data_IF_999005431944
#
_entry.id   IF_999005431944
#
_cell.length_a   1.000
_cell.length_b   1.000
_cell.length_c   1.000
_cell.angle_alpha   90.00
_cell.angle_beta   90.00
_cell.angle_gamma   90.00
#
_symmetry.space_group_name_H-M   'P 1'
#
loop_
_entity.id
_entity.type
_entity.pdbx_description
1 polymer ?
#
# COMPACT_ATOMS: atom_id res chain seq x y z
N UNK A 1 -2.96 -49.74 24.78
CA UNK A 1 -2.95 -48.96 23.46
C UNK A 1 -3.73 -47.59 23.70
N UNK A 2 -4.63 -47.59 24.27
CA UNK A 2 -5.26 -45.68 23.87
C UNK A 2 -4.11 -44.28 24.40
N UNK A 3 -3.63 -44.88 25.61
CA UNK A 3 -2.97 -43.76 25.98
C UNK A 3 -1.34 -43.45 24.89
N UNK A 4 -0.67 -44.35 24.02
CA UNK A 4 0.17 -44.24 23.14
C UNK A 4 -0.55 -43.71 21.35
N UNK A 5 -1.61 -43.55 21.56
CA UNK A 5 -2.55 -43.02 20.08
C UNK A 5 -2.45 -41.38 20.71
N UNK A 6 -2.98 -41.55 21.77
CA UNK A 6 -3.17 -39.71 22.72
C UNK A 6 -2.10 -38.68 22.16
N UNK A 7 -0.99 -39.69 22.69
CA UNK A 7 0.51 -38.74 22.95
C UNK A 7 1.27 -38.61 21.41
N UNK A 8 0.64 -39.44 20.33
CA UNK A 8 0.79 -39.41 19.37
C UNK A 8 0.68 -38.37 18.59
N UNK A 9 -1.09 -38.63 18.56
CA UNK A 9 -2.00 -37.45 18.31
C UNK A 9 -1.24 -35.95 18.54
N UNK A 10 -1.12 -35.86 19.73
CA UNK A 10 -1.01 -34.60 20.32
C UNK A 10 0.70 -34.53 19.68
N UNK A 11 1.51 -35.00 19.56
CA UNK A 11 2.81 -34.63 19.00
C UNK A 11 2.51 -34.52 17.34
N UNK A 12 2.25 -34.59 17.13
CA UNK A 12 1.52 -34.07 15.51
C UNK A 12 0.64 -32.79 15.92
N UNK A 13 -0.37 -32.70 16.67
CA UNK A 13 -0.76 -31.39 16.63
C UNK A 13 0.26 -29.94 17.17
N UNK A 14 1.16 -30.50 17.55
CA UNK A 14 2.26 -29.26 18.13
C UNK A 14 3.55 -29.61 16.76
N UNK A 15 3.72 -30.47 16.06
CA UNK A 15 4.95 -30.74 14.86
C UNK A 15 3.67 -30.16 13.84
N UNK A 16 2.67 -30.09 13.27
CA UNK A 16 2.25 -29.30 12.48
C UNK A 16 1.25 -28.20 12.67
N UNK A 17 1.68 -27.53 14.03
CA UNK A 17 0.80 -26.30 14.48
C UNK A 17 1.73 -25.57 14.16
N UNK A 18 2.35 -25.42 12.87
CA UNK A 18 3.72 -24.12 12.64
C UNK A 18 2.44 -23.46 11.43
N UNK A 19 2.14 -22.77 12.47
CA UNK A 19 1.48 -20.92 11.89
C UNK A 19 1.63 -20.91 10.82
N UNK A 20 0.52 -20.97 9.65
CA UNK A 20 0.38 -20.36 8.78
C UNK A 20 0.44 -18.79 8.42
N UNK A 21 1.69 -18.34 8.83
CA UNK A 21 2.02 -16.71 8.29
C UNK A 21 1.51 -16.46 7.40
N UNK A 22 0.15 -15.72 7.19
CA UNK A 22 -0.48 -15.09 6.25
C UNK A 22 0.11 -14.66 4.97
N UNK A 23 0.09 -15.59 3.90
CA UNK A 23 0.75 -15.07 2.58
C UNK A 23 0.19 -13.96 2.52
N UNK A 24 1.77 -12.86 1.82
CA UNK A 24 0.88 -11.46 1.25
C UNK A 24 0.16 -11.38 0.48
N UNK A 25 -1.37 -10.88 0.40
CA UNK A 25 -1.75 -10.82 -0.56
C UNK A 25 -1.30 -10.74 -2.05
N UNK A 26 -0.72 -9.92 -2.01
CA UNK A 26 0.05 -8.85 -3.49
C UNK A 26 1.42 -10.08 -3.69
N UNK A 27 1.68 -10.83 -3.43
CA UNK A 27 2.77 -11.88 -4.43
C UNK A 27 2.22 -12.39 -5.06
N UNK A 28 1.24 -12.71 -5.31
CA UNK A 28 0.50 -13.00 -6.52
C UNK A 28 0.79 -12.07 -8.04
N UNK A 29 0.91 -10.73 -7.44
CA UNK A 29 1.28 -9.76 -8.72
C UNK A 29 2.29 -9.90 -9.26
N UNK A 30 3.43 -9.98 -7.42
CA UNK A 30 4.99 -9.59 -7.77
C UNK A 30 5.31 -10.53 -6.57
N UNK A 31 6.19 -11.12 -6.56
CA UNK A 31 7.22 -11.48 -5.34
C UNK A 31 7.72 -10.72 -4.59
N UNK A 32 8.24 -9.54 -4.88
CA UNK A 32 8.74 -8.36 -3.79
C UNK A 32 7.73 -7.20 -4.01
N UNK A 33 6.17 -7.56 -4.14
CA UNK A 33 5.91 -6.50 -4.08
C UNK A 33 5.74 -5.41 -2.76
N UNK A 34 5.22 -4.01 -3.23
CA UNK A 34 5.67 -3.32 -1.87
C UNK A 34 5.07 -3.22 -0.45
N UNK A 35 3.74 -3.84 -0.95
CA UNK A 35 2.93 -4.08 0.44
C UNK A 35 3.72 -4.83 1.60
N UNK A 36 4.49 -6.39 0.87
CA UNK A 36 5.02 -7.16 1.40
C UNK A 36 6.68 -7.32 1.71
N UNK A 37 6.99 -6.00 1.63
CA UNK A 37 8.01 -5.45 2.38
C UNK A 37 8.25 -5.63 4.13
N UNK A 38 8.92 -5.92 4.63
CA UNK A 38 9.17 -5.49 6.00
C UNK A 38 9.12 -4.14 6.49
N UNK A 39 9.17 -3.64 7.41
CA UNK A 39 9.80 -2.32 7.87
C UNK A 39 11.40 -2.23 7.77
N UNK A 40 11.99 -1.22 7.06
CA UNK A 40 13.44 -1.27 7.03
C UNK A 40 13.98 -0.86 8.40
N UNK A 41 14.68 -2.03 8.98
CA UNK A 41 15.59 -1.69 10.18
C UNK A 41 15.97 -0.47 10.73
N UNK A 42 16.48 -0.03 9.75
CA UNK A 42 17.25 0.93 9.63
C UNK A 42 16.98 2.24 9.47
N UNK A 43 15.16 1.95 9.21
CA UNK A 43 14.68 3.30 9.18
C UNK A 43 13.64 3.87 10.98
N UNK A 44 14.18 4.95 11.76
CA UNK A 44 13.76 5.25 12.76
C UNK A 44 12.28 5.80 12.61
N UNK A 45 11.16 4.89 12.32
CA UNK A 45 9.83 5.36 12.22
C UNK A 45 9.14 5.86 13.31
N UNK A 46 9.09 7.58 13.37
CA UNK A 46 8.84 8.15 14.49
C UNK A 46 7.01 7.92 14.73
N UNK A 47 6.35 7.51 12.92
CA UNK A 47 5.00 8.09 13.10
C UNK A 47 4.30 7.29 11.88
N UNK A 48 3.45 6.56 12.24
CA UNK A 48 2.82 6.06 10.90
C UNK A 48 1.47 6.43 10.45
N UNK A 49 1.43 6.11 9.12
CA UNK A 49 -0.03 6.83 8.42
C UNK A 49 -0.29 8.16 8.42
N UNK A 50 -1.31 8.61 7.88
CA UNK A 50 -1.80 9.95 7.57
C UNK A 50 -3.00 10.05 8.61
N UNK A 51 -3.16 11.28 9.11
CA UNK A 51 -4.44 11.44 10.18
C UNK A 51 -5.27 11.72 9.58
N UNK A 52 -6.67 11.27 10.09
CA UNK A 52 -7.83 11.92 8.97
C UNK A 52 -7.95 13.42 8.20
N UNK A 53 -7.63 14.11 9.29
CA UNK A 53 -7.63 15.76 8.63
C UNK A 53 -6.66 15.88 7.94
N UNK A 54 -5.56 15.56 7.24
CA UNK A 54 -4.36 15.16 6.45
C UNK A 54 -4.95 14.49 5.37
N UNK A 55 -5.57 13.44 5.64
CA UNK A 55 -5.79 12.51 4.48
C UNK A 55 -6.53 13.78 3.72
N UNK A 56 -8.25 14.56 4.40
CA UNK A 56 -8.76 15.33 3.67
C UNK A 56 -7.96 16.41 3.05
N UNK A 57 -6.92 16.94 3.77
CA UNK A 57 -6.18 18.15 2.99
C UNK A 57 -5.61 17.53 1.92
N UNK A 58 -4.83 16.40 2.01
CA UNK A 58 -4.19 16.19 1.00
C UNK A 58 -4.97 15.78 -0.56
N UNK A 59 -6.17 14.98 0.32
CA UNK A 59 -7.57 14.63 -1.33
C UNK A 59 -7.69 15.88 -2.00
N UNK A 60 -8.68 17.38 -0.47
CA UNK A 60 -8.49 17.97 -1.45
C UNK A 60 -7.57 19.09 -2.15
N UNK A 61 -6.52 19.19 -1.70
CA UNK A 61 -5.04 19.99 -2.24
C UNK A 61 -5.12 19.52 -3.86
N UNK A 62 -5.27 17.85 -3.94
CA UNK A 62 -5.26 17.11 -5.70
C UNK A 62 -6.13 17.58 -6.13
N UNK A 63 -7.62 17.77 -6.05
CA UNK A 63 -9.24 17.81 -6.20
C UNK A 63 -9.22 19.27 -6.87
N UNK A 64 -8.54 20.20 -5.94
CA UNK A 64 -8.55 21.43 -6.56
C UNK A 64 -7.52 21.67 -7.49
N UNK A 65 -6.46 21.69 -7.43
CA UNK A 65 -5.64 21.70 -8.14
C UNK A 65 -6.06 20.90 -9.80
N UNK A 66 -6.47 19.68 -9.79
CA UNK A 66 -7.38 18.83 -10.86
C UNK A 66 -7.85 19.95 -11.25
N UNK A 67 -9.01 20.56 -10.89
CA UNK A 67 -10.13 21.09 -11.02
C UNK A 67 -9.84 22.24 -12.00
N UNK A 68 -8.98 23.04 -11.11
CA UNK A 68 -8.16 23.97 -12.01
C UNK A 68 -7.60 23.71 -13.52
N UNK A 69 -6.72 22.70 -13.80
CA UNK A 69 -6.37 22.06 -14.94
C UNK A 69 -7.18 21.75 -15.50
N UNK A 70 -8.34 21.32 -14.83
CA UNK A 70 -9.68 20.46 -15.80
C UNK A 70 -10.25 22.19 -16.94
N UNK A 71 -10.62 23.10 -15.73
CA UNK A 71 -11.09 24.80 -16.28
C UNK A 71 -10.32 25.23 -17.21
N UNK A 72 -9.04 24.39 -17.38
CA UNK A 72 -8.11 25.27 -18.36
C UNK A 72 -7.57 26.90 -17.85
N UNK A 73 -7.20 26.93 -16.53
CA UNK A 73 -7.61 28.22 -15.62
C UNK A 73 -6.03 27.95 -14.85
N UNK A 74 -5.16 27.00 -14.78
CA UNK A 74 -3.69 26.80 -15.11
C UNK A 74 -2.55 27.55 -15.67
N UNK A 75 -2.04 28.54 -15.01
CA UNK A 75 -1.29 29.74 -16.13
C UNK A 75 0.19 29.33 -15.98
N UNK A 76 0.36 28.51 -14.63
CA UNK A 76 1.61 28.15 -15.00
C UNK A 76 2.16 27.11 -15.46
N UNK A 77 3.32 26.59 -15.93
CA UNK A 77 3.83 25.81 -16.92
C UNK A 77 3.58 26.07 -18.44
N UNK A 78 3.72 27.13 -18.65
CA UNK A 78 2.90 27.85 -19.94
C UNK A 78 1.76 27.46 -20.75
N UNK A 79 0.47 27.09 -19.51
CA UNK A 79 -0.69 27.35 -19.54
C UNK A 79 -1.16 25.94 -20.11
N UNK A 80 -1.95 25.29 -18.90
CA UNK A 80 -2.19 23.85 -19.34
C UNK A 80 -3.52 23.92 -19.96
N UNK A 81 -3.93 23.13 -21.04
CA UNK A 81 -4.99 23.40 -21.81
C UNK A 81 -6.04 22.13 -20.94
N UNK A 82 -7.66 22.94 -21.07
CA UNK A 82 -8.46 22.32 -20.15
C UNK A 82 -8.93 20.79 -20.63
N UNK A 83 -9.00 20.13 -19.30
CA UNK A 83 -9.40 18.85 -19.99
C UNK A 83 -11.03 18.06 -19.75
N UNK A 84 -11.38 16.82 -20.86
CA UNK A 84 -12.67 16.68 -21.00
C UNK A 84 -12.74 16.17 -19.99
N UNK A 85 -12.28 15.09 -18.99
CA UNK A 85 -12.79 13.90 -18.66
C UNK A 85 -11.64 13.60 -17.87
N UNK A 86 -11.24 14.78 -16.36
CA UNK A 86 -10.70 15.38 -15.18
C UNK A 86 -11.52 14.62 -13.90
N UNK A 87 -11.73 13.61 -13.88
CA UNK A 87 -12.57 13.24 -12.28
C UNK A 87 -11.64 13.48 -11.13
N UNK A 88 -12.89 13.55 -9.76
CA UNK A 88 -12.89 13.76 -8.64
C UNK A 88 -11.71 12.92 -8.06
N UNK A 89 -10.46 12.93 -7.40
CA UNK A 89 -10.06 11.54 -6.82
C UNK A 89 -11.02 11.33 -5.28
N UNK A 90 -11.01 10.15 -5.10
CA UNK A 90 -10.93 9.75 -3.19
C UNK A 90 -10.00 8.86 -3.26
N UNK A 91 -9.88 9.06 -1.56
CA UNK A 91 -9.30 8.37 -0.74
C UNK A 91 -9.77 7.18 -0.87
N UNK A 92 -8.56 5.97 -1.09
CA UNK A 92 -8.04 4.42 -1.10
C UNK A 92 -7.67 4.06 0.07
N UNK A 93 -7.92 3.12 0.94
CA UNK A 93 -7.12 2.84 1.87
C UNK A 93 -6.31 1.48 1.69
N UNK A 94 -6.50 0.82 0.63
CA UNK A 94 -5.32 -0.01 0.14
C UNK A 94 -4.31 0.53 -0.65
N UNK A 95 -4.28 1.24 -1.44
CA UNK A 95 -3.44 2.42 -1.83
C UNK A 95 -2.80 2.76 -1.15
N UNK A 96 -3.25 3.79 -0.04
CA UNK A 96 -2.61 4.27 1.53
C UNK A 96 -2.00 3.36 1.94
N UNK A 97 -2.31 2.24 2.20
CA UNK A 97 -1.36 1.27 2.73
C UNK A 97 -0.26 0.13 2.65
N UNK A 98 -0.46 0.01 0.68
CA UNK A 98 0.37 -0.03 0.10
C UNK A 98 1.99 1.00 0.10
N UNK A 99 1.19 2.64 0.45
CA UNK A 99 2.24 3.76 0.05
C UNK A 99 2.58 3.90 1.53
N UNK A 100 2.07 3.74 2.61
CA UNK A 100 2.89 3.18 4.12
C UNK A 100 3.93 2.09 4.13
N UNK A 101 3.60 1.07 3.17
CA UNK A 101 4.63 0.05 3.31
C UNK A 101 5.37 0.51 2.64
N UNK A 102 6.05 1.28 1.35
CA UNK A 102 6.72 2.16 0.92
C UNK A 102 7.38 2.55 1.67
N UNK A 103 6.93 4.02 2.23
CA UNK A 103 7.22 4.61 3.20
C UNK A 103 8.28 3.98 4.22
N UNK A 104 7.68 3.11 4.89
CA UNK A 104 8.64 2.59 5.73
C UNK A 104 10.07 1.85 5.32
N UNK A 105 10.19 1.81 4.10
CA UNK A 105 11.43 1.60 3.84
C UNK A 105 12.43 2.92 3.77
N UNK A 106 12.35 4.28 3.98
CA UNK A 106 13.19 5.26 4.14
C UNK A 106 13.68 5.41 2.97
N UNK A 107 13.67 5.42 1.86
CA UNK A 107 13.94 5.41 0.27
C UNK A 107 13.53 7.04 -0.01
N UNK A 108 13.90 7.52 -0.66
CA UNK A 108 13.71 8.62 -1.55
C UNK A 108 13.39 7.79 -2.79
N UNK A 109 13.77 6.90 -3.79
CA UNK A 109 13.27 6.53 -4.78
C UNK A 109 12.30 5.57 -4.90
N UNK A 110 11.67 5.88 -5.89
CA UNK A 110 9.92 4.64 -5.58
C UNK A 110 11.10 3.67 -6.52
N UNK A 111 10.95 2.26 -5.68
CA UNK A 111 10.75 1.03 -6.51
C UNK A 111 9.67 0.75 -7.67
N UNK A 112 10.56 0.49 -8.79
CA UNK A 112 9.64 0.94 -9.98
C UNK A 112 8.28 -0.13 -9.58
N UNK A 113 6.98 0.47 -9.71
CA UNK A 113 5.39 -0.80 -10.03
C UNK A 113 5.73 -0.75 -11.47
N UNK A 114 5.82 -2.05 -11.64
CA UNK A 114 5.80 -2.73 -12.88
C UNK A 114 3.90 -2.35 -12.84
N UNK A 115 3.34 -1.71 -14.15
CA UNK A 115 1.98 -1.45 -13.79
C UNK A 115 1.34 -2.38 -14.79
N UNK A 116 2.48 -3.34 -15.59
CA UNK A 116 1.94 -4.19 -16.57
C UNK A 116 1.06 -5.21 -16.26
N UNK A 117 0.88 -5.60 -14.92
CA UNK A 117 0.21 -6.57 -14.95
C UNK A 117 -1.69 -6.48 -14.24
N UNK A 118 -1.94 -5.66 -15.05
CA UNK A 118 -3.74 -5.88 -14.68
C UNK A 118 -4.05 -5.28 -15.55
N UNK A 119 -4.27 -6.49 -16.78
CA UNK A 119 -4.99 -7.43 -17.17
C UNK A 119 -6.02 -8.18 -17.02
#
# INVERSE_FOLDING_TARGET
MAARVIAIISAIALAFGFIECGRCPYEKFTPNHSFCKPPNPSCNILQRGVGAGDRMKILKLHNDYRAKVAAGQETEAGGLPPAANMLEMVWDDELAAVAQKHAEQCHSSMTAVNVDQVE
#
